data_IF_134175600949
#
_entry.id   IF_134175600949
#
_cell.length_a   1.000
_cell.length_b   1.000
_cell.length_c   1.000
_cell.angle_alpha   90.00
_cell.angle_beta   90.00
_cell.angle_gamma   90.00
#
_symmetry.space_group_name_H-M   'P 1'
#
loop_
_entity.id
_entity.type
_entity.pdbx_description
1 polymer ?
#
# COMPACT_ATOMS: atom_id res chain seq x y z
N UNK A 1 30.62 -16.45 10.38
CA UNK A 1 29.19 -16.74 10.42
C UNK A 1 28.26 -16.12 9.40
N UNK A 2 27.43 -16.70 8.50
CA UNK A 2 26.26 -16.43 7.72
C UNK A 2 25.18 -16.49 8.21
N UNK A 3 24.64 -16.06 9.44
CA UNK A 3 23.81 -15.23 9.76
C UNK A 3 21.81 -15.55 8.70
N UNK A 4 22.18 -16.80 8.23
CA UNK A 4 20.91 -16.88 6.93
C UNK A 4 19.87 -16.62 7.29
N UNK A 5 19.25 -15.39 7.30
CA UNK A 5 18.14 -14.85 7.57
C UNK A 5 17.11 -15.88 7.20
N UNK A 6 15.98 -16.04 7.98
CA UNK A 6 15.08 -16.69 7.71
C UNK A 6 14.31 -16.20 6.37
N UNK A 7 13.68 -16.79 5.29
CA UNK A 7 13.39 -16.36 4.14
C UNK A 7 11.92 -15.38 4.51
N UNK A 8 11.76 -14.31 4.34
CA UNK A 8 11.27 -13.48 4.80
C UNK A 8 9.60 -13.61 4.54
N UNK A 9 8.94 -14.09 5.57
CA UNK A 9 7.51 -14.28 4.52
C UNK A 9 7.00 -13.38 4.43
N UNK A 10 6.85 -13.20 3.01
CA UNK A 10 6.16 -12.35 2.44
C UNK A 10 4.25 -12.09 2.16
N UNK A 11 4.03 -11.31 2.70
CA UNK A 11 2.20 -11.20 2.22
C UNK A 11 1.98 -10.31 1.03
N UNK A 12 1.28 -10.51 0.17
CA UNK A 12 0.77 -9.98 -1.02
C UNK A 12 -0.35 -9.09 -0.77
N UNK A 13 -0.24 -7.73 -0.74
CA UNK A 13 -1.47 -7.08 -0.70
C UNK A 13 -1.81 -5.80 -1.62
N UNK A 14 -3.10 -6.43 -2.90
CA UNK A 14 -3.11 -5.35 -3.57
C UNK A 14 -4.06 -4.38 -3.52
N UNK A 15 -4.11 -3.28 -3.65
CA UNK A 15 -5.53 -2.17 -3.48
C UNK A 15 -5.59 -1.18 -4.96
N UNK A 16 -5.00 -1.97 -6.35
CA UNK A 16 -4.87 -1.04 -7.19
C UNK A 16 -6.34 -1.45 -8.25
N UNK A 17 -7.43 -0.84 -8.00
CA UNK A 17 -8.08 -1.04 -8.54
C UNK A 17 -8.17 0.24 -9.93
N UNK A 18 -8.76 -0.18 -10.86
CA UNK A 18 -8.67 0.49 -12.38
C UNK A 18 -9.35 1.82 -12.01
N UNK A 19 -10.14 1.91 -11.41
CA UNK A 19 -11.02 3.56 -10.74
C UNK A 19 -10.76 3.35 -8.94
N UNK A 20 -10.48 4.28 -7.84
CA UNK A 20 -10.23 4.52 -6.84
C UNK A 20 -11.25 5.88 -6.18
N UNK A 21 -11.65 5.83 -5.80
CA UNK A 21 -12.36 6.95 -4.49
C UNK A 21 -11.74 8.16 -3.87
N UNK A 22 -12.06 9.72 -4.34
CA UNK A 22 -11.14 10.58 -3.67
C UNK A 22 -11.07 10.00 -2.12
N UNK A 23 -9.87 10.60 -1.67
CA UNK A 23 -9.59 10.24 -0.04
C UNK A 23 -10.81 11.70 0.37
N UNK A 24 -10.91 12.67 -0.15
CA UNK A 24 -11.67 13.44 0.39
C UNK A 24 -13.00 14.01 0.07
N UNK A 25 -13.45 13.43 -0.97
CA UNK A 25 -14.63 13.62 -1.81
C UNK A 25 -15.81 12.30 -2.24
N UNK A 26 -14.98 11.51 -2.27
CA UNK A 26 -15.20 10.00 -2.42
C UNK A 26 -15.66 10.07 -3.95
N UNK A 27 -15.28 11.14 -5.15
CA UNK A 27 -15.42 11.13 -6.22
C UNK A 27 -14.37 10.20 -7.40
N UNK A 28 -14.73 8.94 -7.97
CA UNK A 28 -13.66 8.35 -8.72
C UNK A 28 -12.89 9.07 -9.77
N UNK A 29 -11.71 8.41 -8.90
CA UNK A 29 -10.52 8.66 -10.43
C UNK A 29 -10.24 7.93 -11.12
N UNK A 30 -9.34 8.12 -11.87
CA UNK A 30 -9.21 6.87 -13.14
C UNK A 30 -7.17 6.20 -12.71
N UNK A 31 -7.25 5.30 -12.62
CA UNK A 31 -5.42 4.41 -12.25
C UNK A 31 -4.68 5.34 -13.51
N UNK A 32 -3.65 5.84 -13.40
CA UNK A 32 -2.49 6.09 -13.62
C UNK A 32 -1.61 5.33 -13.78
N UNK A 33 -1.02 4.63 -12.97
CA UNK A 33 -0.22 4.03 -12.72
C UNK A 33 -0.51 2.82 -11.11
N UNK A 34 0.68 1.55 -11.47
CA UNK A 34 0.76 0.87 -10.72
C UNK A 34 2.30 1.15 -9.75
N UNK A 35 1.82 1.03 -8.37
CA UNK A 35 3.29 1.27 -7.59
C UNK A 35 3.17 0.31 -6.84
N UNK A 36 4.61 -0.24 -6.60
CA UNK A 36 4.91 -1.48 -5.43
C UNK A 36 6.22 -0.72 -4.11
N UNK A 37 5.57 -1.39 -3.11
CA UNK A 37 6.69 -1.31 -2.17
C UNK A 37 6.36 -2.08 -0.82
N UNK A 38 7.52 -2.76 -0.41
CA UNK A 38 7.59 -3.92 1.02
C UNK A 38 7.24 -2.87 2.35
N UNK A 39 6.51 -3.14 2.70
CA UNK A 39 6.39 -2.96 4.47
C UNK A 39 6.35 -3.88 5.26
N UNK A 40 7.34 -3.28 6.34
CA UNK A 40 7.58 -4.26 7.49
C UNK A 40 6.56 -3.98 8.36
N UNK A 41 6.07 -5.59 8.95
CA UNK A 41 5.21 -5.88 9.87
C UNK A 41 5.17 -6.77 10.80
N UNK A 42 4.53 -6.57 12.09
CA UNK A 42 4.42 -8.44 12.77
C UNK A 42 3.33 -8.63 12.55
N UNK A 43 3.35 -10.33 12.49
CA UNK A 43 2.47 -11.27 12.44
C UNK A 43 3.14 -12.46 12.77
N UNK A 44 2.02 -13.90 13.43
CA UNK A 44 2.42 -14.96 13.62
C UNK A 44 3.48 -14.82 14.80
N UNK A 45 3.82 -13.65 15.74
CA UNK A 45 4.91 -13.76 16.29
C UNK A 45 6.33 -13.52 15.95
N UNK A 46 6.39 -12.85 14.54
CA UNK A 46 7.64 -13.12 13.99
C UNK A 46 7.62 -11.58 12.84
N UNK A 47 8.58 -10.98 12.71
CA UNK A 47 8.68 -10.02 10.98
C UNK A 47 8.21 -10.27 9.90
N UNK A 48 7.01 -10.35 9.14
CA UNK A 48 6.90 -10.51 7.76
C UNK A 48 7.09 -9.12 7.02
N UNK A 49 6.76 -9.49 5.86
CA UNK A 49 6.95 -8.29 5.28
C UNK A 49 5.10 -8.13 4.03
N UNK A 50 4.94 -7.13 4.18
CA UNK A 50 3.67 -6.76 3.05
C UNK A 50 4.46 -6.71 1.58
N UNK A 51 4.09 -7.21 0.44
CA UNK A 51 4.34 -6.50 -0.80
C UNK A 51 3.30 -5.68 -1.18
N UNK A 52 3.12 -4.37 -1.49
CA UNK A 52 2.09 -4.07 -2.13
C UNK A 52 2.13 -3.04 -3.19
N UNK A 53 1.12 -3.92 -3.88
CA UNK A 53 0.80 -3.18 -5.20
C UNK A 53 -0.51 -2.12 -5.15
N UNK A 54 -0.48 -1.18 -5.09
CA UNK A 54 -0.72 0.06 -4.92
C UNK A 54 -1.11 1.12 -6.21
N UNK A 55 -2.37 1.68 -6.09
CA UNK A 55 -2.27 2.44 -7.52
C UNK A 55 -2.41 3.54 -6.84
N UNK A 56 -1.50 4.24 -7.96
CA UNK A 56 -1.71 6.53 -8.38
C UNK A 56 -2.85 6.68 -9.22
N UNK A 57 -3.78 7.30 -9.18
CA UNK A 57 -4.82 7.79 -10.34
C UNK A 57 -4.95 9.51 -10.05
N UNK A 58 -5.68 9.63 -11.39
CA UNK A 58 -5.71 11.03 -11.34
C UNK A 58 -7.27 11.27 -11.52
N UNK A 59 -7.49 12.28 -10.39
CA UNK A 59 -8.45 12.65 -9.86
C UNK A 59 -9.28 13.59 -10.71
N UNK A 60 -10.83 13.20 -10.71
CA UNK A 60 -11.78 13.67 -11.17
C UNK A 60 -12.51 15.03 -10.68
N UNK A 61 -12.25 15.51 -9.57
CA UNK A 61 -12.50 16.12 -8.44
C UNK A 61 -11.29 17.56 -8.20
N UNK A 62 -12.39 18.53 -7.49
CA UNK A 62 -10.96 19.89 -7.50
C UNK A 62 -10.29 19.14 -6.42
N UNK A 63 -10.53 18.52 -5.04
CA UNK A 63 -9.99 18.14 -4.31
C UNK A 63 -8.51 18.04 -4.37
N UNK A 64 -7.81 17.27 -5.33
CA UNK A 64 -6.71 17.13 -5.48
C UNK A 64 -6.37 16.63 -7.03
N UNK A 65 -4.86 16.91 -7.80
CA UNK A 65 -5.18 16.37 -9.27
C UNK A 65 -4.97 14.57 -9.41
N UNK A 66 -4.08 14.39 -8.36
CA UNK A 66 -3.46 12.95 -8.22
C UNK A 66 -3.99 12.58 -6.71
N UNK A 67 -4.08 10.99 -6.73
CA UNK A 67 -3.71 10.66 -5.16
C UNK A 67 -3.57 8.96 -5.52
N UNK A 68 -3.16 8.42 -3.93
CA UNK A 68 -2.89 6.98 -4.05
C UNK A 68 -4.02 6.44 -3.02
N UNK A 69 -4.17 5.15 -3.80
CA UNK A 69 -4.74 4.03 -2.39
C UNK A 69 -3.55 3.43 -1.77
N UNK A 70 -3.99 3.11 -0.39
CA UNK A 70 -3.55 2.79 0.62
C UNK A 70 -4.20 1.57 1.12
N UNK A 71 -3.26 -0.09 1.38
CA UNK A 71 -4.18 -0.62 2.16
C UNK A 71 -4.32 -0.06 3.29
N UNK A 72 -5.79 -1.21 4.26
CA UNK A 72 -5.79 -0.76 5.37
C UNK A 72 -4.68 -1.19 6.21
N UNK A 73 -4.80 0.03 7.48
CA UNK A 73 -3.79 0.11 8.16
C UNK A 73 -2.29 0.50 8.08
N UNK A 74 -1.86 1.07 6.73
CA UNK A 74 -0.67 1.42 6.03
C UNK A 74 -0.74 2.41 6.24
N UNK A 75 0.08 3.77 6.76
CA UNK A 75 0.11 5.25 6.49
C UNK A 75 0.84 5.37 5.35
N UNK A 76 0.65 6.69 4.52
CA UNK A 76 1.26 6.76 3.19
C UNK A 76 3.29 7.12 3.42
N UNK A 77 3.71 6.32 2.76
CA UNK A 77 5.42 6.38 2.73
C UNK A 77 5.81 5.74 4.01
N UNK A 78 4.85 5.12 4.88
CA UNK A 78 5.46 4.80 6.05
C UNK A 78 5.76 3.36 5.83
N UNK A 79 7.38 3.31 6.73
CA UNK A 79 8.51 1.44 6.65
C UNK A 79 7.48 0.45 7.29
N UNK A 80 6.02 0.61 8.28
CA UNK A 80 6.22 -0.45 8.83
C UNK A 80 4.60 -0.10 9.01
N UNK A 81 3.94 -1.10 9.09
CA UNK A 81 1.94 -1.01 9.60
C UNK A 81 1.79 -0.30 10.37
N UNK A 82 0.62 -0.53 10.80
CA UNK A 82 -0.38 -0.04 12.08
C UNK A 82 -0.52 -1.01 12.94
N UNK A 83 -0.20 -2.48 12.62
CA UNK A 83 -0.29 -3.12 13.74
C UNK A 83 0.62 -3.22 14.75
N UNK A 84 -0.09 -3.25 15.88
CA UNK A 84 0.69 -3.46 17.19
C UNK A 84 -0.26 -3.90 17.96
#
# INVERSE_FOLDING_TARGET
MLTQRPPAFTIPTSCCSEKAPCPTCGKLGQRKGVLNRQIRSIAYDQVVYLDVTYGEYRARCHCCSTFRTLPIGVEFKAHDDNKV
#
